data_IF_745208359583
#
_entry.id   IF_745208359583
#
_cell.length_a   1.000
_cell.length_b   1.000
_cell.length_c   1.000
_cell.angle_alpha   90.00
_cell.angle_beta   90.00
_cell.angle_gamma   90.00
#
_symmetry.space_group_name_H-M   'P 1'
#
loop_
_entity.id
_entity.type
_entity.pdbx_description
1 polymer ?
#
# COMPACT_ATOMS: atom_id res chain seq x y z
N UNK A 1 6.25 16.23 41.18
CA UNK A 1 5.15 16.06 39.74
C UNK A 1 4.05 15.57 40.35
N UNK A 2 3.06 16.20 39.70
CA UNK A 2 1.56 15.78 39.87
C UNK A 2 1.37 15.06 38.58
N UNK A 3 0.87 13.59 38.69
CA UNK A 3 0.57 12.87 38.15
C UNK A 3 -1.05 13.17 37.44
N UNK A 4 -1.27 13.20 36.35
CA UNK A 4 -2.45 13.04 35.13
C UNK A 4 -2.76 12.32 34.62
N UNK A 5 -4.17 11.97 34.78
CA UNK A 5 -4.65 10.55 34.23
C UNK A 5 -5.36 11.37 32.89
N UNK A 6 -4.34 10.69 31.67
CA UNK A 6 -5.14 11.34 30.21
C UNK A 6 -5.37 10.50 29.93
N UNK A 7 -6.27 10.42 28.99
CA UNK A 7 -7.37 9.64 28.10
C UNK A 7 -6.60 9.36 26.86
N UNK A 8 -6.46 8.19 26.28
CA UNK A 8 -6.28 8.07 24.64
C UNK A 8 -7.06 7.12 24.11
N UNK A 9 -7.08 7.41 22.49
CA UNK A 9 -7.79 6.61 21.72
C UNK A 9 -6.47 6.38 21.07
N UNK A 10 -6.50 4.99 20.43
CA UNK A 10 -5.71 4.10 20.37
C UNK A 10 -5.83 2.80 19.31
N UNK A 11 -5.83 2.64 18.29
CA UNK A 11 -6.04 1.26 17.98
C UNK A 11 -5.51 0.25 18.60
N UNK A 12 -5.93 -1.07 19.24
CA UNK A 12 -5.67 -2.03 19.45
C UNK A 12 -5.25 -3.30 18.34
N UNK A 13 -4.24 -4.16 17.95
CA UNK A 13 -3.81 -4.80 17.34
C UNK A 13 -3.83 -6.43 17.69
N UNK A 14 -4.83 -7.32 17.71
CA UNK A 14 -5.17 -8.58 18.08
C UNK A 14 -4.48 -9.88 17.39
N UNK A 15 -4.29 -9.54 15.91
CA UNK A 15 -3.75 -10.56 15.34
C UNK A 15 -2.97 -9.53 13.89
N UNK A 16 -1.80 -9.80 13.48
CA UNK A 16 -1.06 -9.30 12.34
C UNK A 16 -0.85 -10.24 11.25
N UNK A 17 -0.91 -10.59 10.22
CA UNK A 17 -0.17 -11.26 8.82
C UNK A 17 0.20 -10.31 8.04
N UNK A 18 1.70 -10.60 7.86
CA UNK A 18 2.55 -10.38 6.59
C UNK A 18 2.73 -11.29 5.39
N UNK A 19 2.40 -11.07 4.56
CA UNK A 19 2.49 -11.84 3.08
C UNK A 19 2.82 -11.04 1.70
N UNK A 20 3.95 -11.75 1.48
CA UNK A 20 4.27 -11.31 -0.37
C UNK A 20 3.42 -12.36 -1.40
N UNK A 21 2.88 -11.47 -1.83
CA UNK A 21 1.78 -11.66 -3.14
C UNK A 21 2.28 -11.33 -4.17
N UNK A 22 2.74 -12.46 -4.84
CA UNK A 22 3.01 -12.13 -6.95
C UNK A 22 1.88 -12.45 -7.53
N UNK A 23 1.35 -11.30 -8.21
CA UNK A 23 0.09 -11.37 -9.68
C UNK A 23 0.90 -12.36 -10.85
N UNK A 24 -0.06 -12.75 -11.13
CA UNK A 24 0.28 -13.85 -12.45
C UNK A 24 1.02 -12.35 -13.65
N UNK A 25 1.73 -13.01 -14.00
CA UNK A 25 2.87 -12.16 -14.95
C UNK A 25 1.81 -11.87 -16.06
N UNK A 26 1.51 -10.48 -16.70
CA UNK A 26 1.29 -9.79 -17.54
C UNK A 26 1.92 -9.44 -18.64
N UNK A 27 1.29 -9.62 -20.01
CA UNK A 27 2.07 -9.81 -21.22
C UNK A 27 1.60 -8.49 -21.90
N UNK A 28 2.31 -7.93 -22.31
CA UNK A 28 1.75 -6.97 -23.51
C UNK A 28 2.09 -7.17 -24.57
N UNK A 29 1.57 -7.65 -25.94
CA UNK A 29 2.10 -7.72 -27.01
C UNK A 29 2.05 -6.49 -27.83
N UNK A 30 1.00 -5.28 -27.18
CA UNK A 30 1.27 -3.63 -27.77
C UNK A 30 0.80 -2.86 -26.54
N UNK A 31 1.37 -2.13 -26.36
CA UNK A 31 1.55 -0.85 -25.62
C UNK A 31 0.65 0.55 -26.01
N UNK A 32 -0.79 0.45 -25.49
CA UNK A 32 -1.78 1.33 -25.86
C UNK A 32 -0.79 2.57 -25.22
N UNK A 33 -1.05 3.61 -26.08
CA UNK A 33 -0.13 4.68 -26.26
C UNK A 33 -0.93 5.98 -25.76
N UNK A 34 -0.53 7.02 -24.90
CA UNK A 34 -1.06 8.31 -24.35
C UNK A 34 -0.37 9.38 -25.45
N UNK A 35 1.00 8.96 -25.90
CA UNK A 35 1.15 10.02 -27.04
C UNK A 35 1.33 8.77 -28.11
N UNK A 36 1.40 9.81 -29.18
CA UNK A 36 1.92 9.01 -30.89
C UNK A 36 2.98 8.38 -30.93
N UNK A 37 3.30 6.97 -29.80
CA UNK A 37 4.47 6.39 -29.84
C UNK A 37 4.84 5.09 -30.79
N UNK A 38 5.55 5.49 -32.04
CA UNK A 38 5.70 4.80 -32.60
C UNK A 38 6.47 3.55 -32.71
N UNK A 39 5.95 2.89 -31.41
CA UNK A 39 6.65 1.53 -30.67
C UNK A 39 6.45 0.13 -31.89
N UNK A 40 5.52 0.00 -32.43
CA UNK A 40 5.18 -0.40 -33.08
C UNK A 40 5.80 0.20 -35.20
N UNK A 41 6.31 1.30 -35.07
CA UNK A 41 6.12 1.53 -36.37
C UNK A 41 7.85 2.19 -36.83
N UNK A 42 8.59 1.02 -37.29
CA UNK A 42 9.64 1.55 -37.56
C UNK A 42 11.17 1.36 -37.49
N UNK A 43 11.34 2.56 -37.07
CA UNK A 43 13.05 2.65 -36.93
C UNK A 43 13.24 3.14 -35.03
N UNK A 44 12.25 2.69 -34.43
CA UNK A 44 12.05 3.23 -32.93
C UNK A 44 11.74 1.90 -32.39
N UNK A 45 11.34 0.85 -33.05
CA UNK A 45 11.69 -0.52 -32.16
C UNK A 45 12.66 -0.70 -31.60
N UNK A 46 12.40 -1.12 -29.66
CA UNK A 46 13.51 -1.24 -29.10
C UNK A 46 14.09 -2.14 -29.24
N UNK A 47 13.68 -3.43 -30.25
CA UNK A 47 14.29 -4.79 -30.33
C UNK A 47 15.66 -4.29 -31.44
N UNK A 48 15.27 -3.85 -32.72
CA UNK A 48 16.10 -3.33 -33.40
C UNK A 48 17.38 -2.54 -33.01
N UNK A 49 16.99 -1.33 -31.91
CA UNK A 49 17.90 -0.67 -31.31
C UNK A 49 19.29 -1.53 -30.24
N UNK A 50 18.67 -1.96 -29.56
CA UNK A 50 19.46 -2.97 -28.81
C UNK A 50 20.00 -3.68 -29.81
N UNK A 51 19.71 -4.46 -31.16
CA UNK A 51 21.08 -4.91 -31.67
C UNK A 51 21.83 -4.08 -32.41
N UNK A 52 21.83 -2.45 -31.88
CA UNK A 52 22.96 -2.07 -32.60
C UNK A 52 23.28 -1.03 -31.41
N UNK A 53 23.92 -2.21 -30.45
CA UNK A 53 24.74 -1.47 -29.45
C UNK A 53 24.06 -0.53 -28.29
N UNK A 54 22.74 -0.23 -28.18
CA UNK A 54 22.35 1.02 -27.39
C UNK A 54 21.50 -0.17 -26.77
N UNK A 55 22.06 0.66 -24.82
CA UNK A 55 20.93 -0.09 -23.71
C UNK A 55 19.56 0.81 -24.08
N UNK A 56 18.48 0.36 -23.55
CA UNK A 56 17.33 0.81 -22.91
C UNK A 56 16.75 0.37 -21.63
N UNK A 57 16.22 1.24 -21.07
CA UNK A 57 15.85 0.81 -19.60
C UNK A 57 14.46 0.66 -19.87
N UNK A 58 13.47 -0.19 -19.23
CA UNK A 58 12.05 -0.65 -19.61
C UNK A 58 11.79 -0.05 -17.56
N UNK A 59 11.46 0.88 -17.76
CA UNK A 59 10.48 1.04 -16.20
C UNK A 59 9.23 1.05 -16.14
N UNK A 60 9.04 0.51 -14.75
CA UNK A 60 7.81 0.04 -14.40
C UNK A 60 7.19 0.96 -12.76
N UNK A 61 6.14 1.61 -12.63
CA UNK A 61 6.11 2.74 -11.64
C UNK A 61 4.63 2.74 -11.59
N UNK A 62 4.07 2.56 -10.66
CA UNK A 62 2.38 2.28 -9.72
C UNK A 62 2.20 4.28 -9.79
N UNK A 63 1.11 4.23 -10.64
CA UNK A 63 0.47 5.77 -10.78
C UNK A 63 -1.13 5.35 -10.59
N UNK A 64 -1.63 6.74 -10.68
CA UNK A 64 -3.15 6.96 -10.58
C UNK A 64 -3.53 6.49 -11.86
N UNK A 65 -5.03 6.84 -12.35
CA UNK A 65 -5.69 6.65 -13.52
C UNK A 65 -5.39 7.43 -14.48
N UNK A 66 -4.80 8.62 -14.29
CA UNK A 66 -4.51 9.07 -15.15
C UNK A 66 -3.17 8.60 -15.65
N UNK A 67 -2.14 8.31 -15.37
CA UNK A 67 -0.75 8.04 -15.38
C UNK A 67 -0.21 8.85 -14.53
N UNK A 68 -0.46 9.20 -13.83
CA UNK A 68 0.64 9.97 -12.74
C UNK A 68 1.92 9.32 -11.64
N UNK A 69 2.87 9.31 -11.93
CA UNK A 69 3.42 8.57 -10.67
C UNK A 69 2.86 8.93 -9.42
N UNK A 70 2.73 7.75 -8.63
CA UNK A 70 2.29 7.38 -7.02
C UNK A 70 3.72 6.65 -6.11
N UNK A 71 3.96 8.12 -5.19
CA UNK A 71 4.75 6.69 -4.42
C UNK A 71 4.41 5.51 -3.42
N UNK A 72 4.69 4.51 -3.72
CA UNK A 72 4.02 3.23 -3.04
C UNK A 72 3.69 3.16 -1.86
N UNK A 73 4.97 4.18 -0.82
CA UNK A 73 4.70 4.16 0.66
C UNK A 73 3.16 5.19 0.91
N UNK A 74 2.75 6.00 0.46
CA UNK A 74 1.27 6.60 0.02
C UNK A 74 0.13 5.75 0.79
N UNK A 75 -0.61 6.81 1.84
CA UNK A 75 -1.51 5.94 2.06
C UNK A 75 -2.61 5.78 1.29
N UNK A 76 -2.63 6.54 0.02
CA UNK A 76 -3.82 6.66 -1.05
C UNK A 76 -3.25 5.84 -2.37
N UNK A 77 -1.67 5.43 -1.89
CA UNK A 77 -1.23 4.80 -3.32
C UNK A 77 -1.98 3.56 -3.86
N UNK A 78 -2.63 2.95 -3.13
CA UNK A 78 -3.17 1.49 -3.71
C UNK A 78 -4.73 1.50 -2.99
N UNK A 79 -6.10 0.92 -3.79
CA UNK A 79 -7.77 0.48 -3.34
C UNK A 79 -7.18 -0.90 -2.76
N UNK A 80 -7.00 -0.71 -1.40
CA UNK A 80 -6.68 -2.13 -0.42
C UNK A 80 -8.39 -2.33 0.12
N UNK A 81 -8.75 -3.18 0.10
CA UNK A 81 -9.85 -3.51 0.54
C UNK A 81 -9.54 -4.60 1.18
N UNK A 82 -10.57 -4.96 2.88
CA UNK A 82 -10.35 -5.90 3.39
C UNK A 82 -11.74 -6.17 4.38
N UNK A 83 -12.53 -7.30 4.48
CA UNK A 83 -13.92 -7.22 4.68
C UNK A 83 -13.49 -9.15 4.82
N UNK A 84 -14.75 -9.22 6.93
CA UNK A 84 -14.58 -11.11 6.70
C UNK A 84 -15.52 -11.87 5.83
N UNK A 85 -15.70 -12.39 5.64
CA UNK A 85 -16.29 -13.61 4.36
C UNK A 85 -17.00 -14.48 5.53
N UNK A 86 -17.28 -14.36 7.14
CA UNK A 86 -17.88 -15.10 7.75
C UNK A 86 -17.94 -16.33 7.74
N UNK A 87 -16.66 -17.59 7.47
CA UNK A 87 -16.10 -18.87 7.68
C UNK A 87 -15.01 -18.34 8.63
N UNK A 88 -15.87 -19.01 10.16
CA UNK A 88 -15.03 -19.41 11.23
C UNK A 88 -14.41 -20.36 11.11
N UNK A 89 -13.55 -20.65 11.45
CA UNK A 89 -12.77 -21.90 12.11
C UNK A 89 -11.83 -22.05 13.18
N UNK A 90 -12.72 -22.86 13.99
CA UNK A 90 -12.03 -23.08 15.50
C UNK A 90 -11.25 -24.06 14.96
N UNK A 91 -9.91 -23.63 15.97
CA UNK A 91 -8.71 -23.59 15.97
C UNK A 91 -8.79 -24.39 17.37
N UNK A 92 -7.72 -25.66 18.42
CA UNK A 92 -7.11 -25.86 19.51
C UNK A 92 -5.83 -25.34 19.84
N UNK A 93 -5.53 -24.33 20.08
CA UNK A 93 -4.07 -23.85 20.67
C UNK A 93 -2.81 -25.20 21.44
N UNK A 94 -1.93 -25.21 21.62
CA UNK A 94 -1.01 -26.36 22.06
C UNK A 94 -1.59 -25.96 23.93
N UNK A 95 -1.94 -25.12 24.24
CA UNK A 95 -2.67 -24.38 26.01
C UNK A 95 -3.70 -25.31 25.77
N UNK A 96 -4.53 -25.59 24.85
CA UNK A 96 -6.16 -26.73 25.16
C UNK A 96 -6.80 -25.39 24.84
N UNK A 97 -6.32 -23.97 24.85
CA UNK A 97 -7.74 -23.16 24.22
C UNK A 97 -8.08 -22.92 23.04
N UNK A 98 -9.35 -23.22 22.83
CA UNK A 98 -9.98 -23.03 21.64
C UNK A 98 -10.51 -21.44 21.01
N UNK A 99 -9.53 -21.46 19.89
CA UNK A 99 -9.98 -19.99 19.45
C UNK A 99 -10.41 -20.03 17.65
N UNK A 100 -11.71 -19.13 17.81
CA UNK A 100 -11.94 -19.26 16.23
C UNK A 100 -11.08 -17.83 15.26
N UNK A 101 -10.67 -18.37 13.94
CA UNK A 101 -10.15 -17.68 12.98
C UNK A 101 -10.99 -17.55 12.52
N UNK A 102 -11.41 -16.30 11.01
CA UNK A 102 -12.44 -16.24 10.48
C UNK A 102 -11.20 -15.57 8.92
N UNK A 103 -11.95 -15.68 8.34
CA UNK A 103 -10.91 -16.12 6.44
C UNK A 103 -11.98 -14.19 6.50
N UNK A 104 -10.63 -13.86 5.88
CA UNK A 104 -10.34 -12.32 5.61
C UNK A 104 -10.42 -12.19 4.00
N UNK A 105 -11.34 -11.70 3.16
CA UNK A 105 -10.92 -11.38 1.94
C UNK A 105 -10.23 -9.95 1.29
N UNK A 106 -9.33 -9.72 1.26
CA UNK A 106 -8.65 -8.83 0.58
C UNK A 106 -8.48 -8.32 -0.84
N UNK A 107 -8.94 -7.62 -0.96
CA UNK A 107 -8.89 -7.19 -2.83
C UNK A 107 -7.96 -5.63 -3.13
N UNK A 108 -7.19 -5.84 -3.53
CA UNK A 108 -6.02 -4.42 -4.37
C UNK A 108 -5.56 -4.63 -5.34
N UNK A 109 -6.23 -3.01 -6.25
CA UNK A 109 -6.31 -2.90 -6.76
C UNK A 109 -5.43 -1.01 -7.17
N UNK A 110 -4.90 -1.30 -8.31
CA UNK A 110 -4.25 -0.28 -8.53
C UNK A 110 -3.81 -0.25 -10.70
N UNK A 111 -3.15 1.03 -10.82
CA UNK A 111 -2.53 0.95 -11.83
C UNK A 111 -0.95 1.57 -12.03
N UNK A 112 -0.64 1.12 -13.20
CA UNK A 112 0.77 1.22 -13.48
C UNK A 112 1.01 1.61 -14.61
N UNK A 113 1.81 2.07 -15.10
CA UNK A 113 2.61 2.77 -16.64
C UNK A 113 3.82 2.25 -16.76
N UNK A 114 4.37 1.79 -17.98
CA UNK A 114 5.45 0.98 -18.60
C UNK A 114 5.90 2.43 -19.48
N UNK A 115 7.61 2.47 -18.85
CA UNK A 115 7.87 3.49 -19.73
C UNK A 115 9.18 2.83 -20.11
N UNK A 116 9.68 3.42 -21.41
CA UNK A 116 10.87 2.59 -22.46
C UNK A 116 11.78 4.21 -22.29
N UNK A 117 13.02 3.98 -21.60
CA UNK A 117 13.99 5.01 -21.55
C UNK A 117 14.76 4.60 -22.48
N UNK A 118 15.49 5.54 -23.34
CA UNK A 118 16.42 5.25 -24.42
C UNK A 118 18.21 5.22 -23.17
N UNK A 119 19.34 4.91 -23.70
CA UNK A 119 20.40 5.30 -23.45
C UNK A 119 20.82 6.87 -23.23
N UNK A 120 20.08 7.68 -23.41
CA UNK A 120 20.15 9.14 -23.39
C UNK A 120 19.43 9.71 -22.21
N UNK A 121 18.27 9.05 -21.82
CA UNK A 121 17.73 8.85 -20.70
C UNK A 121 16.50 10.03 -21.09
N UNK A 122 16.12 9.65 -22.89
CA UNK A 122 14.70 10.10 -23.30
C UNK A 122 13.97 9.13 -23.16
N UNK A 123 12.65 9.00 -22.71
CA UNK A 123 11.69 8.58 -22.72
C UNK A 123 11.01 8.28 -24.43
N UNK A 124 11.06 7.08 -24.90
CA UNK A 124 10.88 6.71 -25.97
C UNK A 124 9.35 6.15 -26.16
N UNK A 125 8.68 6.00 -25.20
CA UNK A 125 7.40 4.93 -24.94
C UNK A 125 6.92 4.90 -23.97
N UNK A 126 5.69 5.50 -23.57
CA UNK A 126 4.99 5.70 -22.49
C UNK A 126 3.74 4.86 -22.89
N UNK A 127 3.42 4.20 -22.04
CA UNK A 127 1.71 3.08 -22.14
C UNK A 127 0.79 4.05 -21.54
N UNK A 128 -0.71 4.11 -21.69
CA UNK A 128 -1.78 4.18 -20.99
C UNK A 128 -1.64 3.75 -19.91
N UNK A 129 -2.57 4.10 -18.45
CA UNK A 129 -2.15 3.51 -17.21
C UNK A 129 -2.80 2.26 -17.38
N UNK A 130 -2.34 1.19 -16.55
CA UNK A 130 -2.76 -0.35 -17.12
C UNK A 130 -3.25 -0.61 -15.71
N UNK A 131 -4.44 -1.13 -15.40
CA UNK A 131 -5.23 -1.48 -14.45
C UNK A 131 -4.57 -2.78 -13.68
N UNK A 132 -4.35 -2.90 -12.71
CA UNK A 132 -4.44 -4.23 -11.97
C UNK A 132 -5.12 -4.70 -11.07
N UNK A 133 -5.60 -5.80 -10.57
CA UNK A 133 -6.00 -6.36 -9.02
C UNK A 133 -5.85 -8.08 -9.00
N UNK A 134 -5.58 -8.07 -7.52
CA UNK A 134 -5.44 -9.02 -7.13
C UNK A 134 -6.60 -9.21 -5.23
N UNK A 135 -7.18 -10.65 -5.28
CA UNK A 135 -7.46 -10.57 -5.01
C UNK A 135 -7.44 -12.13 -3.53
N UNK A 136 -7.09 -12.17 -2.45
CA UNK A 136 -6.17 -12.78 -1.47
C UNK A 136 -6.96 -12.97 -0.30
N UNK A 137 -6.83 -14.58 -0.01
CA UNK A 137 -7.61 -14.98 1.58
C UNK A 137 -6.81 -15.08 2.40
N UNK A 138 -7.26 -14.18 3.87
CA UNK A 138 -5.85 -14.40 5.26
C UNK A 138 -6.92 -15.00 5.78
N UNK A 139 -6.41 -15.90 6.94
CA UNK A 139 -7.03 -16.23 7.85
C UNK A 139 -6.26 -15.69 9.14
N UNK A 140 -7.34 -14.94 9.50
CA UNK A 140 -6.68 -13.68 11.08
C UNK A 140 -7.92 -14.47 12.01
N UNK A 141 -7.43 -14.13 13.24
CA UNK A 141 -7.72 -13.92 14.67
C UNK A 141 -8.77 -12.38 14.43
N UNK A 142 -10.53 -12.72 14.37
CA UNK A 142 -11.17 -11.53 14.07
C UNK A 142 -12.22 -11.68 15.29
N UNK A 143 -11.71 -11.31 16.57
CA UNK A 143 -13.24 -11.38 17.85
C UNK A 143 -13.76 -10.19 17.56
N UNK A 144 -15.16 -10.60 18.10
CA UNK A 144 -16.26 -9.43 18.23
C UNK A 144 -15.79 -8.22 18.45
N UNK A 145 -16.63 -7.22 17.58
CA UNK A 145 -16.11 -5.67 17.89
C UNK A 145 -14.54 -5.32 17.03
N UNK A 146 -13.81 -5.94 16.70
CA UNK A 146 -13.17 -6.02 15.36
C UNK A 146 -12.95 -5.59 14.22
N UNK A 147 -12.09 -5.58 13.30
CA UNK A 147 -12.27 -5.00 12.11
C UNK A 147 -10.63 -4.76 11.25
N UNK A 148 -10.78 -5.55 10.39
CA UNK A 148 -9.31 -6.24 9.62
C UNK A 148 -9.48 -4.85 8.56
N UNK A 149 -7.81 -4.47 8.86
CA UNK A 149 -7.03 -3.52 7.95
C UNK A 149 -6.55 -3.92 6.80
N UNK A 150 -6.10 -3.56 5.99
CA UNK A 150 -5.38 -3.50 4.81
C UNK A 150 -4.21 -2.21 4.66
N UNK A 151 -3.02 -3.16 4.90
CA UNK A 151 -1.86 -2.30 4.16
C UNK A 151 -0.75 -2.62 3.21
N UNK A 152 -0.34 -1.85 2.13
CA UNK A 152 0.43 -2.26 1.29
C UNK A 152 1.35 -1.79 1.71
N UNK A 153 2.75 -2.37 2.12
CA UNK A 153 4.36 -1.48 2.91
C UNK A 153 5.25 -1.86 2.08
N UNK A 154 5.02 -2.41 0.82
CA UNK A 154 6.20 -2.55 -0.33
C UNK A 154 5.20 -2.76 -1.77
N UNK A 155 6.07 -2.60 -2.94
CA UNK A 155 5.45 -2.66 -4.27
C UNK A 155 6.51 -2.80 -5.14
N UNK A 156 6.86 -3.79 -6.12
CA UNK A 156 7.91 -3.96 -7.22
C UNK A 156 7.31 -4.23 -8.06
N UNK A 157 7.45 -3.32 -9.21
CA UNK A 157 7.19 -3.71 -10.64
C UNK A 157 8.50 -4.15 -10.96
N UNK A 158 8.57 -5.23 -11.69
CA UNK A 158 9.63 -5.49 -12.75
C UNK A 158 9.13 -6.13 -14.38
N UNK A 159 10.10 -5.39 -15.02
CA UNK A 159 9.75 -5.93 -16.76
C UNK A 159 10.48 -6.50 -17.18
N UNK A 160 10.49 -7.54 -18.56
CA UNK A 160 11.22 -8.41 -19.09
C UNK A 160 10.75 -7.70 -20.65
N UNK A 161 11.86 -7.04 -21.41
CA UNK A 161 11.63 -7.01 -22.73
C UNK A 161 11.96 -8.23 -23.44
N UNK A 162 10.87 -8.67 -24.11
CA UNK A 162 11.32 -10.00 -25.23
C UNK A 162 11.28 -9.53 -26.74
N UNK A 163 12.00 -9.89 -27.26
CA UNK A 163 12.65 -9.52 -28.71
C UNK A 163 12.69 -10.88 -29.56
N UNK A 164 11.92 -11.60 -30.78
CA UNK A 164 11.71 -12.47 -31.45
C UNK A 164 12.10 -11.73 -32.74
N UNK A 165 13.09 -12.61 -33.33
CA UNK A 165 13.82 -12.28 -34.81
C UNK A 165 13.91 -10.87 -34.36
N UNK A 166 14.83 -10.25 -33.95
CA UNK A 166 15.27 -8.83 -33.68
C UNK A 166 13.91 -7.35 -33.82
N UNK A 167 12.55 -8.68 -33.20
CA UNK A 167 11.60 -7.24 -33.31
C UNK A 167 10.92 -7.30 -31.85
N UNK A 168 10.28 -6.25 -31.43
CA UNK A 168 9.09 -6.43 -30.64
C UNK A 168 8.22 -7.15 -30.48
N UNK A 169 8.20 -8.50 -29.48
CA UNK A 169 7.56 -9.70 -29.31
C UNK A 169 6.55 -8.97 -28.22
N UNK A 170 6.87 -9.02 -26.78
CA UNK A 170 5.82 -8.69 -25.76
C UNK A 170 7.11 -8.01 -24.75
N UNK A 171 6.33 -7.39 -23.88
CA UNK A 171 6.64 -7.11 -22.15
C UNK A 171 6.26 -8.33 -21.24
N UNK A 172 6.94 -8.78 -20.88
CA UNK A 172 6.46 -9.40 -19.45
C UNK A 172 6.45 -8.87 -18.49
N UNK A 173 5.56 -8.23 -17.34
CA UNK A 173 5.25 -7.82 -16.34
C UNK A 173 4.85 -8.35 -15.39
N UNK A 174 5.87 -8.41 -13.97
CA UNK A 174 5.48 -9.15 -13.05
C UNK A 174 5.22 -7.96 -11.89
N UNK A 175 4.64 -8.45 -11.30
CA UNK A 175 4.18 -7.36 -9.54
C UNK A 175 4.35 -7.80 -8.45
N UNK A 176 4.59 -7.78 -7.53
CA UNK A 176 5.02 -8.14 -5.97
C UNK A 176 4.16 -7.03 -4.85
N UNK A 177 3.65 -7.84 -4.24
CA UNK A 177 3.20 -6.83 -3.24
C UNK A 177 3.88 -7.30 -1.92
N UNK A 178 4.20 -6.58 -1.16
CA UNK A 178 3.95 -7.05 0.58
C UNK A 178 2.67 -6.75 1.21
N UNK A 179 1.99 -7.38 1.96
CA UNK A 179 0.76 -7.00 2.26
C UNK A 179 0.87 -7.36 3.47
N UNK A 180 0.41 -6.26 4.33
CA UNK A 180 0.15 -6.13 6.06
C UNK A 180 -1.43 -6.12 6.20
N UNK A 181 -1.94 -7.78 6.97
CA UNK A 181 -3.65 -7.75 7.45
C UNK A 181 -3.24 -7.53 8.54
N UNK A 182 -4.40 -6.27 9.18
CA UNK A 182 -4.26 -6.76 10.99
C UNK A 182 -6.03 -6.67 10.98
N UNK A 183 -5.82 -7.37 12.09
CA UNK A 183 -7.36 -7.29 13.55
C UNK A 183 -7.11 -6.35 14.30
N UNK A 184 -8.11 -5.05 14.39
CA UNK A 184 -7.99 -4.01 15.14
C UNK A 184 -9.15 -3.33 15.82
N UNK A 185 -9.27 -2.67 16.95
CA UNK A 185 -10.49 -2.62 17.35
C UNK A 185 -9.82 -0.80 18.14
N UNK A 186 -10.87 0.12 18.07
CA UNK A 186 -10.42 1.09 18.91
C UNK A 186 -10.33 1.01 20.22
N UNK A 187 -9.74 1.37 21.27
CA UNK A 187 -9.65 1.25 22.74
C UNK A 187 -9.72 2.58 23.08
N UNK A 188 -9.74 2.94 24.10
CA UNK A 188 -9.80 4.21 24.92
C UNK A 188 -8.62 3.29 26.20
N UNK A 189 -7.25 4.12 26.78
CA UNK A 189 -6.47 3.73 27.43
C UNK A 189 -6.52 4.74 28.29
N UNK A 190 -6.03 4.76 29.94
CA UNK A 190 -6.07 6.03 30.48
C UNK A 190 -4.24 5.85 30.74
N UNK A 191 -3.90 6.58 30.59
CA UNK A 191 -2.04 6.59 30.83
C UNK A 191 -1.82 7.46 32.15
N UNK A 192 -1.27 7.18 32.67
CA UNK A 192 -0.31 8.52 33.95
C UNK A 192 0.80 9.42 33.29
N UNK A 193 0.20 10.55 32.81
CA UNK A 193 0.90 11.87 32.30
C UNK A 193 1.90 12.58 33.87
N UNK A 194 2.80 13.27 33.16
CA UNK A 194 2.86 14.52 33.75
C UNK A 194 3.30 15.91 32.94
N UNK A 195 2.64 16.70 33.55
CA UNK A 195 2.22 17.85 32.81
C UNK A 195 3.71 18.42 32.85
N UNK A 196 4.14 18.98 31.44
CA UNK A 196 5.58 19.61 31.61
C UNK A 196 5.35 20.95 31.50
N UNK A 197 5.64 22.01 32.89
CA UNK A 197 5.50 23.18 33.22
C UNK A 197 6.61 23.91 31.68
N UNK A 198 5.95 24.83 30.94
CA UNK A 198 6.64 25.69 30.38
C UNK A 198 7.77 25.84 30.83
N UNK A 199 9.12 26.07 30.25
CA UNK A 199 10.52 26.52 30.53
C UNK A 199 10.44 27.91 30.66
N UNK A 200 11.01 28.67 31.84
CA UNK A 200 10.86 30.12 32.19
C UNK A 200 11.76 30.81 31.25
N UNK A 201 12.11 30.08 30.29
CA UNK A 201 13.62 30.82 29.50
C UNK A 201 13.18 31.00 28.55
N UNK A 202 11.62 30.47 28.02
CA UNK A 202 11.24 30.99 26.59
C UNK A 202 9.95 31.95 26.98
N UNK A 203 10.27 33.47 26.43
CA UNK A 203 9.58 34.12 26.16
C UNK A 203 8.81 34.01 25.01
N UNK A 204 7.73 33.58 24.97
CA UNK A 204 6.23 33.20 23.93
C UNK A 204 5.50 33.93 23.90
N UNK A 205 5.88 34.54 22.39
CA UNK A 205 4.86 35.84 21.78
C UNK A 205 3.77 35.27 21.56
N UNK A 206 2.48 36.01 22.53
CA UNK A 206 1.52 35.09 22.34
C UNK A 206 0.24 35.64 21.70
N UNK A 207 0.61 36.22 20.16
CA UNK A 207 -0.13 37.35 19.50
C UNK A 207 -0.57 36.08 18.48
N UNK A 208 -0.77 34.57 18.35
CA UNK A 208 -1.25 33.99 17.08
C UNK A 208 -1.34 32.76 17.40
N UNK A 209 -1.91 32.51 19.00
CA UNK A 209 -1.86 31.15 19.14
C UNK A 209 -4.12 30.97 19.25
N UNK A 210 -4.79 30.69 18.62
CA UNK A 210 -6.30 30.03 18.88
C UNK A 210 -6.43 29.67 20.13
N UNK A 211 -7.61 30.52 21.26
CA UNK A 211 -7.70 29.32 22.25
C UNK A 211 -8.26 28.09 22.40
N UNK A 212 -7.97 27.27 22.05
CA UNK A 212 -8.22 26.39 22.13
C UNK A 212 -8.50 25.24 23.39
N UNK A 213 -9.43 25.08 23.80
CA UNK A 213 -9.84 24.41 24.90
C UNK A 213 -9.43 22.84 25.35
N UNK A 214 -8.78 22.83 26.60
CA UNK A 214 -8.12 21.42 26.77
C UNK A 214 -9.11 20.25 26.66
N UNK A 215 -8.54 19.07 26.16
CA UNK A 215 -10.00 18.36 25.67
C UNK A 215 -10.56 17.81 27.27
N UNK A 216 -11.90 17.36 27.05
CA UNK A 216 -12.78 17.07 28.10
C UNK A 216 -12.13 15.71 28.77
N UNK A 217 -12.19 15.62 30.12
CA UNK A 217 -12.14 14.58 31.10
C UNK A 217 -13.05 13.41 30.61
N UNK A 218 -12.64 12.28 30.61
CA UNK A 218 -13.31 10.71 30.58
C UNK A 218 -14.42 10.96 31.36
N UNK A 219 -15.69 10.60 30.78
CA UNK A 219 -16.63 10.28 31.44
C UNK A 219 -16.59 9.09 32.20
N UNK A 220 -17.28 9.32 34.30
CA UNK A 220 -17.21 8.23 35.27
C UNK A 220 -17.96 6.70 34.86
N UNK A 221 -17.30 5.84 34.05
CA UNK A 221 -17.81 4.63 33.58
C UNK A 221 -18.18 4.08 35.31
N UNK A 222 -19.76 4.26 35.65
CA UNK A 222 -20.97 3.68 36.73
C UNK A 222 -20.42 3.03 36.53
N UNK A 223 -20.25 1.81 37.75
CA UNK A 223 -20.82 0.46 37.87
C UNK A 223 -22.00 0.07 37.92
N UNK A 224 -22.47 -0.70 36.77
CA UNK A 224 -23.56 -1.28 37.12
C UNK A 224 -23.37 -2.85 37.92
#
# INVERSE_FOLDING_TARGET
>A
MRKEKLCIRTPQIYDWVRRKVELPTIRFTELDHRDDCGCNKGENDPCKIITNSKSFLVKCFLSDANGDELNPTDKHAFNCFAYPIGQNISTTLPSGQVIDLQKVKVTISGFIVIEIINSFGFTICISIPIPFSTTQIFTLCLPEGTFPICEITSFKCTTDLVCSKKKFDHIDVCIKLYIDIQSITNIKLQIDGVSCTARSDIEIDLDDCPSDLPPSPCPKLSPS
#
